data_IF_548387529176
#
_entry.id   IF_548387529176
#
_cell.length_a   1.000
_cell.length_b   1.000
_cell.length_c   1.000
_cell.angle_alpha   90.00
_cell.angle_beta   90.00
_cell.angle_gamma   90.00
#
_symmetry.space_group_name_H-M   'P 1'
#
loop_
_entity.id
_entity.type
_entity.pdbx_description
1 polymer ?
#
# COMPACT_ATOMS: atom_id res chain seq x y z
N UNK A 1 25.71 9.94 33.81
CA UNK A 1 25.24 9.57 32.38
C UNK A 1 24.26 8.77 32.69
N UNK A 2 23.20 9.31 31.88
CA UNK A 2 21.82 8.91 31.34
C UNK A 2 22.18 8.08 30.11
N UNK A 3 21.72 6.66 30.21
CA UNK A 3 21.60 6.15 29.00
C UNK A 3 20.21 5.59 28.89
N UNK A 4 19.75 6.93 27.93
CA UNK A 4 18.01 6.79 26.80
C UNK A 4 18.11 5.80 26.09
N UNK A 5 18.40 4.34 25.95
CA UNK A 5 17.99 3.98 25.22
C UNK A 5 16.87 3.60 24.34
N UNK A 6 17.18 4.54 23.30
CA UNK A 6 15.69 4.92 22.31
C UNK A 6 15.48 3.54 21.47
N UNK A 7 14.42 2.17 22.18
CA UNK A 7 13.95 1.43 21.43
C UNK A 7 12.75 2.57 20.34
N UNK A 8 13.99 2.61 19.36
CA UNK A 8 13.39 2.65 17.94
C UNK A 8 12.85 1.27 17.29
N UNK A 9 11.74 0.90 18.07
CA UNK A 9 11.15 0.16 17.38
C UNK A 9 10.59 0.50 16.17
N UNK A 10 10.22 -0.11 14.75
CA UNK A 10 9.30 0.32 13.82
C UNK A 10 7.81 0.97 13.74
N UNK A 11 7.54 1.31 14.35
CA UNK A 11 6.14 2.00 14.44
C UNK A 11 5.38 1.52 13.31
N UNK A 12 4.79 0.24 12.61
CA UNK A 12 4.55 -0.18 12.22
C UNK A 12 3.00 0.43 12.18
N UNK A 13 2.63 1.44 10.83
CA UNK A 13 1.72 2.50 10.96
C UNK A 13 0.43 1.82 11.03
N UNK A 14 -0.06 0.20 11.13
CA UNK A 14 -1.06 -0.21 11.59
C UNK A 14 -1.54 -0.47 12.97
N UNK A 15 -0.02 -0.65 13.73
CA UNK A 15 -0.64 -0.04 15.70
C UNK A 15 -0.97 1.15 15.75
N UNK A 16 -0.82 2.38 15.14
CA UNK A 16 -1.16 3.55 15.24
C UNK A 16 -2.47 3.38 14.73
N UNK A 17 -3.15 3.11 14.02
CA UNK A 17 -4.92 3.26 13.49
C UNK A 17 -5.27 2.10 14.25
N UNK A 18 -4.93 1.01 14.72
CA UNK A 18 -5.67 0.18 16.03
C UNK A 18 -5.61 1.22 17.15
N UNK A 19 -4.55 1.97 17.65
CA UNK A 19 -4.78 2.53 19.24
C UNK A 19 -5.46 3.55 19.01
N UNK A 20 -6.00 4.33 18.06
CA UNK A 20 -6.61 5.17 17.50
C UNK A 20 -8.45 4.58 17.37
N UNK A 21 -8.66 3.74 16.88
CA UNK A 21 -9.96 3.21 17.17
C UNK A 21 -9.88 2.46 18.33
N UNK A 22 -9.39 1.98 19.15
CA UNK A 22 -9.54 1.65 20.81
C UNK A 22 -9.90 2.50 21.62
N UNK A 23 -8.69 3.93 20.90
CA UNK A 23 -9.27 5.28 22.10
C UNK A 23 -10.66 5.70 21.40
N UNK A 24 -10.95 6.12 20.09
CA UNK A 24 -11.78 6.33 19.82
C UNK A 24 -13.35 5.59 20.38
N UNK A 25 -13.00 4.20 20.47
CA UNK A 25 -14.36 3.79 21.10
C UNK A 25 -14.20 3.82 22.84
N UNK A 26 -13.16 4.18 23.43
CA UNK A 26 -13.11 4.19 24.68
C UNK A 26 -13.75 5.97 25.07
N UNK A 27 -13.55 6.96 24.02
CA UNK A 27 -14.19 8.18 24.05
C UNK A 27 -15.74 8.44 23.87
N UNK A 28 -16.12 7.53 22.68
CA UNK A 28 -17.80 7.29 22.47
C UNK A 28 -18.52 6.17 23.69
N UNK A 29 -18.05 5.41 24.04
CA UNK A 29 -18.62 4.35 25.15
C UNK A 29 -17.81 3.92 26.39
N UNK A 30 -16.76 4.49 26.63
CA UNK A 30 -16.05 4.04 27.71
C UNK A 30 -14.76 2.87 27.84
N UNK A 31 -14.56 2.49 28.88
CA UNK A 31 -13.70 1.72 28.60
C UNK A 31 -14.57 0.15 28.52
N UNK A 32 -15.94 -0.49 28.82
CA UNK A 32 -16.53 -1.29 27.63
C UNK A 32 -16.12 -1.40 26.40
N UNK A 33 -16.25 -0.32 25.82
CA UNK A 33 -16.10 -0.33 24.15
C UNK A 33 -14.78 -0.51 23.75
N UNK A 34 -13.57 0.12 25.02
CA UNK A 34 -12.13 0.11 24.47
C UNK A 34 -11.55 -1.73 24.69
N UNK A 35 -11.96 -2.05 25.79
CA UNK A 35 -12.41 -3.93 25.66
C UNK A 35 -12.71 -4.14 24.27
N UNK A 36 -14.82 -4.46 24.32
CA UNK A 36 -14.54 -4.94 23.07
C UNK A 36 -13.89 -4.73 21.70
N UNK A 37 -13.56 -3.13 21.41
CA UNK A 37 -12.58 -3.15 20.47
C UNK A 37 -11.25 -3.87 20.25
N UNK A 38 -10.88 -3.71 21.09
CA UNK A 38 -9.33 -4.54 21.28
C UNK A 38 -9.65 -6.00 21.38
N UNK A 39 -11.04 -6.23 21.51
CA UNK A 39 -11.35 -8.16 21.22
C UNK A 39 -11.33 -8.20 19.85
N UNK A 40 -12.15 -7.68 19.02
CA UNK A 40 -12.28 -7.55 18.10
C UNK A 40 -11.56 -7.78 17.09
N UNK A 41 -10.49 -6.16 17.27
CA UNK A 41 -8.91 -6.33 16.58
C UNK A 41 -8.23 -7.15 16.81
N UNK A 42 -8.35 -8.15 18.16
CA UNK A 42 -7.46 -9.28 18.40
C UNK A 42 -7.67 -10.75 17.05
N UNK A 43 -9.08 -10.32 17.47
CA UNK A 43 -9.86 -11.57 16.33
C UNK A 43 -9.76 -11.40 15.05
N UNK A 44 -9.83 -10.14 14.44
CA UNK A 44 -9.74 -9.54 13.03
C UNK A 44 -7.93 -9.82 12.52
N UNK A 45 -7.06 -9.73 13.27
CA UNK A 45 -5.48 -10.59 13.54
C UNK A 45 -5.11 -12.09 13.40
N UNK A 46 -6.40 -12.45 14.08
CA UNK A 46 -6.39 -13.76 14.69
C UNK A 46 -6.85 -14.45 13.14
N UNK A 47 -8.03 -14.07 12.29
CA UNK A 47 -8.13 -14.71 11.17
C UNK A 47 -7.84 -13.87 9.89
N UNK A 48 -6.40 -13.64 10.08
CA UNK A 48 -5.87 -13.03 9.10
C UNK A 48 -6.17 -12.29 7.59
N UNK A 49 -6.87 -11.04 8.35
CA UNK A 49 -6.58 -9.86 7.30
C UNK A 49 -6.08 -9.53 5.95
N UNK A 50 -6.57 -9.53 4.82
CA UNK A 50 -5.28 -9.48 3.93
C UNK A 50 -4.81 -8.03 4.19
N UNK A 51 -3.16 -7.93 4.55
CA UNK A 51 -2.68 -6.48 4.55
C UNK A 51 -3.75 -5.84 3.82
N UNK A 52 -3.50 -4.51 3.90
CA UNK A 52 -4.74 -3.52 3.06
C UNK A 52 -3.47 -3.33 2.12
N UNK A 53 -3.39 -3.24 0.95
CA UNK A 53 -2.32 -3.14 -0.15
C UNK A 53 -2.06 -1.78 0.06
N UNK A 54 -0.51 -1.41 0.07
CA UNK A 54 0.00 -0.24 0.49
C UNK A 54 -0.60 0.77 -0.52
N UNK A 55 -0.79 2.33 -0.30
CA UNK A 55 -1.66 3.23 -1.23
C UNK A 55 -0.80 3.09 -2.52
N UNK A 56 -1.06 2.92 -3.60
CA UNK A 56 0.03 3.03 -4.72
C UNK A 56 0.66 4.85 -4.40
N UNK A 57 2.15 4.47 -4.64
CA UNK A 57 2.86 5.25 -4.42
C UNK A 57 3.24 5.86 -6.28
N UNK A 58 2.90 7.07 -6.02
CA UNK A 58 3.55 7.76 -7.16
C UNK A 58 4.36 7.65 -7.55
N UNK A 59 5.22 7.41 -8.34
CA UNK A 59 6.96 7.98 -8.29
C UNK A 59 6.85 9.21 -9.92
N UNK A 60 7.58 10.52 -9.26
CA UNK A 60 7.48 11.63 -10.62
C UNK A 60 8.85 10.87 -10.59
N UNK A 61 9.08 10.45 -12.28
CA UNK A 61 10.26 10.18 -12.94
C UNK A 61 10.41 11.88 -13.64
N UNK A 62 11.34 12.40 -13.31
CA UNK A 62 11.75 13.35 -14.06
C UNK A 62 12.48 13.01 -15.30
N UNK A 63 11.52 13.21 -16.59
CA UNK A 63 12.56 12.81 -17.51
C UNK A 63 11.37 13.08 -18.58
N UNK A 64 11.54 12.79 -20.24
CA UNK A 64 10.58 12.90 -21.46
C UNK A 64 10.00 11.21 -20.72
N UNK A 65 8.78 10.90 -21.62
CA UNK A 65 8.20 10.23 -21.81
C UNK A 65 8.26 9.32 -22.41
N UNK A 66 8.72 8.17 -21.86
CA UNK A 66 9.02 6.76 -22.93
C UNK A 66 7.94 6.01 -23.32
N UNK A 67 8.23 5.14 -24.23
CA UNK A 67 7.29 4.29 -24.50
C UNK A 67 6.87 3.23 -24.29
N UNK A 68 5.76 3.19 -23.21
CA UNK A 68 5.67 1.71 -22.24
C UNK A 68 5.43 0.88 -22.48
N UNK A 69 4.78 1.21 -24.25
CA UNK A 69 3.84 -0.40 -24.53
C UNK A 69 4.78 -1.22 -25.48
N UNK A 70 6.13 -0.15 -26.03
CA UNK A 70 7.48 -1.31 -26.97
C UNK A 70 8.17 -1.82 -25.90
N UNK A 71 8.77 -0.53 -24.50
CA UNK A 71 10.08 -0.99 -23.89
C UNK A 71 9.51 -1.73 -22.43
N UNK A 72 8.41 -1.43 -22.01
CA UNK A 72 8.01 -2.00 -21.01
C UNK A 72 8.21 -1.17 -19.70
N UNK A 73 8.28 -1.49 -18.46
CA UNK A 73 8.58 -1.16 -17.20
C UNK A 73 9.51 -2.11 -16.50
N UNK A 74 11.20 -0.78 -16.07
CA UNK A 74 11.86 -2.03 -15.34
C UNK A 74 12.03 -1.17 -14.06
N UNK A 75 12.27 -1.80 -13.02
CA UNK A 75 12.23 -1.51 -11.42
C UNK A 75 13.37 -2.28 -11.09
N UNK A 76 14.50 -1.24 -10.19
CA UNK A 76 15.64 -2.39 -9.75
C UNK A 76 14.88 -2.03 -8.45
N UNK A 77 15.23 -3.09 -7.74
CA UNK A 77 15.43 -3.58 -6.20
C UNK A 77 16.41 -3.78 -5.66
N UNK A 78 17.40 -4.08 -6.43
CA UNK A 78 19.00 -4.01 -5.58
C UNK A 78 20.25 -3.77 -6.94
N UNK A 79 21.23 -3.45 -6.43
CA UNK A 79 22.36 -3.49 -7.52
C UNK A 79 22.63 -4.62 -8.58
N UNK A 80 21.82 -5.57 -7.92
CA UNK A 80 22.13 -7.29 -9.00
C UNK A 80 20.44 -7.27 -9.54
N UNK A 81 19.19 -7.30 -9.19
CA UNK A 81 17.84 -7.69 -9.33
C UNK A 81 17.34 -6.39 -9.52
N UNK A 82 16.35 -6.38 -11.02
CA UNK A 82 15.66 -5.98 -11.54
C UNK A 82 14.37 -6.70 -11.73
N UNK A 83 13.24 -5.97 -11.50
CA UNK A 83 11.98 -7.21 -12.63
C UNK A 83 11.82 -5.88 -13.58
N UNK A 84 11.38 -6.85 -14.90
CA UNK A 84 11.04 -5.99 -15.72
C UNK A 84 9.91 -6.67 -16.72
N UNK A 85 8.68 -5.81 -17.21
CA UNK A 85 7.38 -5.65 -17.75
C UNK A 85 8.17 -6.45 -18.92
N UNK A 86 7.39 -7.50 -19.93
CA UNK A 86 7.73 -7.87 -21.66
C UNK A 86 6.19 -7.53 -21.82
N UNK A 87 5.76 -6.48 -22.27
CA UNK A 87 4.44 -6.16 -22.62
C UNK A 87 4.34 -6.81 -24.04
N UNK A 88 2.96 -7.15 -24.40
CA UNK A 88 2.72 -8.01 -25.64
C UNK A 88 2.70 -7.09 -27.06
N UNK A 89 4.06 -6.98 -27.88
CA UNK A 89 3.43 -6.01 -29.11
C UNK A 89 2.38 -6.61 -29.85
N UNK A 90 1.62 -7.64 -29.94
CA UNK A 90 0.54 -8.02 -30.62
C UNK A 90 -0.71 -7.20 -29.97
N UNK A 91 -0.64 -7.08 -28.66
CA UNK A 91 -2.08 -6.41 -28.04
C UNK A 91 -1.84 -5.15 -28.52
N UNK A 92 -1.09 -4.03 -29.03
CA UNK A 92 -1.06 -3.20 -29.42
C UNK A 92 -1.59 -2.87 -30.90
N UNK A 93 -1.79 -3.88 -31.47
CA UNK A 93 -2.40 -3.87 -32.97
C UNK A 93 -3.94 -3.67 -32.82
N UNK A 94 -4.45 -2.32 -32.55
CA UNK A 94 -5.40 -1.61 -33.15
C UNK A 94 -7.16 -1.79 -32.59
N UNK A 95 -7.60 -0.95 -31.78
CA UNK A 95 -8.73 -0.67 -31.74
C UNK A 95 -8.81 0.71 -32.46
N UNK A 96 -9.53 -0.05 -33.67
CA UNK A 96 -9.99 0.97 -34.48
C UNK A 96 -10.97 1.47 -34.21
N UNK A 97 -11.32 2.72 -33.41
CA UNK A 97 -13.03 3.44 -33.18
C UNK A 97 -13.32 4.24 -34.19
N UNK A 98 -14.24 3.47 -35.08
CA UNK A 98 -15.02 4.10 -35.66
C UNK A 98 -16.19 5.05 -35.50
N UNK A 99 -15.84 6.42 -35.57
CA UNK A 99 -16.66 7.02 -35.49
C UNK A 99 -18.55 7.18 -35.96
N UNK A 100 -18.70 6.85 -35.79
CA UNK A 100 -20.58 6.99 -36.40
C UNK A 100 -20.69 8.47 -36.75
N UNK A 101 -20.60 8.74 -37.84
CA UNK A 101 -21.21 10.02 -38.18
C UNK A 101 -22.85 10.19 -37.88
N UNK A 102 -23.47 11.35 -37.09
CA UNK A 102 -24.87 11.35 -36.86
C UNK A 102 -25.38 12.18 -37.95
#
# INVERSE_FOLDING_TARGET
MRDDEHDDEPISPALSSESQMIERARRRYGSVGAIIASGMLGVDKLLGRRPKEEIPSIWEASGEPGDIDGDGIRIDLDDDTAVESHPNRDAARTRRIRKRRA
#
